data_IF_515909028284
#
_entry.id   IF_515909028284
#
_cell.length_a   1.000
_cell.length_b   1.000
_cell.length_c   1.000
_cell.angle_alpha   90.00
_cell.angle_beta   90.00
_cell.angle_gamma   90.00
#
_symmetry.space_group_name_H-M   'P 1'
#
loop_
_entity.id
_entity.type
_entity.pdbx_description
1 polymer ?
#
# COMPACT_ATOMS: atom_id res chain seq x y z
N UNK A 1 13.40 -0.86 3.71
CA UNK A 1 12.20 0.20 3.08
C UNK A 1 11.20 0.61 3.57
N UNK A 2 10.82 1.75 2.91
CA UNK A 2 9.54 2.16 3.08
C UNK A 2 9.27 3.19 2.48
N UNK A 3 7.43 2.95 1.43
CA UNK A 3 7.04 3.39 0.45
C UNK A 3 5.81 3.96 0.97
N UNK A 4 5.02 4.86 0.16
CA UNK A 4 4.08 5.45 0.61
C UNK A 4 3.29 6.47 -0.83
N UNK A 5 2.03 6.19 -0.75
CA UNK A 5 1.21 6.54 -2.08
C UNK A 5 0.21 7.33 -1.44
N UNK A 6 -0.64 7.94 -2.23
CA UNK A 6 -1.98 8.59 -1.88
C UNK A 6 -3.12 8.15 -3.26
N UNK A 7 -4.53 7.26 -2.65
CA UNK A 7 -5.11 7.69 -3.85
C UNK A 7 -6.25 8.40 -3.41
N UNK A 8 -6.92 9.63 -4.39
CA UNK A 8 -7.65 10.43 -3.88
C UNK A 8 -9.26 10.20 -4.45
N UNK A 9 -10.23 10.28 -4.34
CA UNK A 9 -11.28 9.72 -4.97
C UNK A 9 -12.59 10.88 -4.43
N UNK A 10 -13.96 10.91 -4.93
CA UNK A 10 -14.79 11.72 -4.28
C UNK A 10 -15.26 11.43 -3.21
N UNK A 11 -15.98 12.53 -1.99
CA UNK A 11 -16.76 12.34 -1.01
C UNK A 11 -17.55 11.00 -0.88
N UNK A 12 -18.01 10.63 -1.59
CA UNK A 12 -19.28 9.83 -2.25
C UNK A 12 -18.70 8.18 -1.80
N UNK A 13 -17.54 7.78 -2.28
CA UNK A 13 -16.40 6.35 -2.86
C UNK A 13 -16.14 7.09 -1.72
N UNK A 14 -15.50 7.36 -1.05
CA UNK A 14 -14.71 7.33 0.33
C UNK A 14 -16.17 7.09 1.31
N UNK A 15 -16.82 7.80 1.77
CA UNK A 15 -18.05 7.38 2.26
C UNK A 15 -18.43 5.98 1.98
N UNK A 16 -18.77 5.54 1.04
CA UNK A 16 -18.97 3.99 1.34
C UNK A 16 -18.51 3.31 1.11
N UNK A 17 -16.87 3.72 0.87
CA UNK A 17 -15.58 2.14 1.80
C UNK A 17 -16.04 2.41 3.35
N UNK A 18 -16.15 3.55 3.78
CA UNK A 18 -16.15 3.27 5.26
C UNK A 18 -17.56 2.99 5.74
N UNK A 19 -18.33 3.39 5.44
CA UNK A 19 -19.59 3.26 5.79
C UNK A 19 -20.12 1.44 5.43
N UNK A 20 -19.57 0.67 4.65
CA UNK A 20 -19.87 -0.49 3.84
C UNK A 20 -18.88 -1.35 5.10
N UNK A 21 -19.91 -2.44 5.47
CA UNK A 21 -19.31 -4.02 5.79
C UNK A 21 -17.94 -4.10 5.01
N UNK A 22 -18.08 -3.66 4.00
CA UNK A 22 -16.66 -4.06 2.74
C UNK A 22 -15.81 -3.30 2.98
N UNK A 23 -15.76 -2.25 4.22
CA UNK A 23 -14.29 -1.51 4.29
C UNK A 23 -13.60 -2.29 4.60
N UNK A 24 -13.48 -3.72 5.29
CA UNK A 24 -12.33 -4.18 5.29
C UNK A 24 -11.94 -4.93 4.53
N UNK A 25 -12.69 -5.06 3.50
CA UNK A 25 -12.45 -6.09 2.26
C UNK A 25 -11.81 -5.67 1.61
N UNK A 26 -12.39 -4.30 1.24
CA UNK A 26 -11.71 -3.75 0.24
C UNK A 26 -10.03 -3.38 0.69
N UNK A 27 -10.14 -2.94 2.09
CA UNK A 27 -7.91 -2.71 2.65
C UNK A 27 -7.64 -4.07 2.75
N UNK A 28 -8.28 -5.14 2.75
CA UNK A 28 -7.61 -6.27 3.44
C UNK A 28 -7.13 -6.91 2.01
N UNK A 29 -8.24 -6.80 0.70
CA UNK A 29 -8.10 -7.14 -0.82
C UNK A 29 -6.63 -6.59 -1.05
N UNK A 30 -6.70 -5.32 -0.52
CA UNK A 30 -5.77 -4.36 -1.19
C UNK A 30 -4.42 -4.78 -0.59
N UNK A 31 -4.24 -4.99 0.58
CA UNK A 31 -3.10 -5.81 1.56
C UNK A 31 -2.92 -6.90 0.97
N UNK A 32 -3.27 -7.79 0.96
CA UNK A 32 -2.98 -9.50 -0.26
C UNK A 32 -2.26 -8.81 -0.96
N UNK A 33 -2.82 -8.07 -1.83
CA UNK A 33 -2.59 -7.33 -3.30
C UNK A 33 -1.12 -7.21 -3.25
N UNK A 34 -1.09 -6.38 -1.84
CA UNK A 34 0.52 -5.42 -1.90
C UNK A 34 1.65 -6.94 -1.90
N UNK A 35 1.61 -8.07 -0.94
CA UNK A 35 2.02 -8.98 -0.43
C UNK A 35 2.76 -9.09 -1.51
N UNK A 36 1.42 -9.79 -2.71
CA UNK A 36 1.88 -10.34 -3.76
C UNK A 36 2.96 -10.03 -4.56
N UNK A 37 2.73 -8.44 -4.72
CA UNK A 37 3.78 -7.32 -5.73
C UNK A 37 4.84 -8.29 -4.87
N UNK A 38 4.83 -7.71 -3.43
CA UNK A 38 6.38 -8.42 -3.53
C UNK A 38 7.45 -9.73 -3.73
N UNK A 39 6.31 -10.60 -3.97
CA UNK A 39 7.29 -11.60 -4.17
C UNK A 39 7.17 -11.60 -5.95
N UNK A 40 6.83 -10.74 -6.77
CA UNK A 40 6.59 -10.70 -7.96
C UNK A 40 7.12 -9.47 -8.39
N UNK A 41 7.79 -9.29 -8.16
CA UNK A 41 9.01 -7.74 -8.15
C UNK A 41 9.45 -8.08 -9.45
N UNK A 42 10.04 -9.23 -9.07
CA UNK A 42 10.99 -9.36 -9.77
C UNK A 42 10.76 -9.94 -11.62
N UNK A 43 9.78 -10.40 -11.58
CA UNK A 43 8.85 -10.90 -12.98
C UNK A 43 8.39 -9.76 -13.19
N UNK A 44 8.30 -8.85 -12.81
CA UNK A 44 7.17 -7.30 -13.50
C UNK A 44 8.25 -6.88 -14.26
N UNK A 45 9.89 -6.47 -13.39
CA UNK A 45 11.26 -5.98 -13.44
C UNK A 45 11.92 -6.32 -14.27
N UNK A 46 12.32 -6.35 -15.49
CA UNK A 46 13.28 -7.10 -16.26
C UNK A 46 13.89 -7.26 -15.35
N UNK A 47 14.89 -6.16 -15.25
CA UNK A 47 16.40 -6.05 -14.68
C UNK A 47 16.39 -6.07 -13.48
N UNK A 48 15.35 -6.42 -12.20
CA UNK A 48 15.41 -6.36 -11.23
C UNK A 48 15.56 -8.14 -10.53
N UNK A 49 16.48 -8.05 -9.55
CA UNK A 49 16.97 -10.07 -9.05
C UNK A 49 15.91 -10.12 -8.12
N UNK A 50 15.17 -10.93 -7.81
CA UNK A 50 15.05 -11.83 -6.69
C UNK A 50 15.51 -11.56 -5.38
N UNK A 51 15.31 -11.73 -4.32
CA UNK A 51 15.81 -11.34 -2.68
C UNK A 51 14.85 -11.71 -1.98
N UNK A 52 15.29 -12.70 -0.73
CA UNK A 52 15.03 -12.97 0.26
C UNK A 52 14.49 -11.48 1.25
N UNK A 53 12.92 -11.75 1.24
CA UNK A 53 12.64 -10.79 2.54
C UNK A 53 12.61 -11.21 3.98
N UNK A 54 12.62 -10.48 4.99
CA UNK A 54 12.00 -10.84 6.23
C UNK A 54 10.98 -10.52 6.76
N UNK A 55 10.20 -9.47 6.10
CA UNK A 55 8.93 -8.81 6.62
C UNK A 55 8.48 -7.72 5.59
N UNK A 56 7.12 -7.95 5.79
CA UNK A 56 6.13 -6.80 4.48
C UNK A 56 5.23 -6.50 5.65
N UNK A 57 4.89 -5.09 5.56
CA UNK A 57 3.86 -4.68 6.52
C UNK A 57 3.32 -3.43 5.31
N UNK A 58 1.66 -3.96 5.45
CA UNK A 58 0.72 -2.60 4.52
C UNK A 58 -0.16 -2.12 5.54
N UNK A 59 0.00 -1.04 6.11
CA UNK A 59 -0.76 -0.04 6.16
C UNK A 59 -1.80 1.04 5.59
N UNK A 60 -2.59 1.43 6.17
CA UNK A 60 -4.06 2.34 5.60
C UNK A 60 -4.01 3.11 6.45
N UNK A 61 -4.51 4.45 6.26
CA UNK A 61 -4.85 5.66 6.49
C UNK A 61 -5.53 6.33 5.81
N UNK A 62 -7.06 6.48 6.29
CA UNK A 62 -7.97 6.87 5.63
C UNK A 62 -8.43 8.26 5.86
N UNK A 63 -7.91 9.41 5.43
CA UNK A 63 -8.26 10.92 5.56
C UNK A 63 -10.00 11.30 5.09
N UNK A 64 -10.86 11.34 5.70
CA UNK A 64 -12.43 12.51 4.96
C UNK A 64 -12.10 13.62 5.01
N UNK A 65 -11.23 14.38 5.31
CA UNK A 65 -11.46 15.99 5.22
C UNK A 65 -10.92 15.92 3.79
N UNK A 66 -9.96 14.96 3.28
CA UNK A 66 -9.37 15.44 1.76
C UNK A 66 -10.15 14.34 0.95
N UNK A 67 -10.53 13.41 1.79
CA UNK A 67 -11.58 12.51 0.77
C UNK A 67 -10.16 11.20 -0.14
N UNK A 68 -9.00 10.77 0.78
CA UNK A 68 -7.92 10.21 0.11
C UNK A 68 -7.78 8.82 0.66
N UNK A 69 -7.30 7.56 0.89
CA UNK A 69 -6.55 6.59 1.50
C UNK A 69 -5.04 7.01 1.30
N UNK A 70 -3.99 7.20 2.25
CA UNK A 70 -2.77 6.86 1.94
C UNK A 70 -2.46 5.54 2.52
N UNK A 71 -1.88 4.79 1.17
CA UNK A 71 -1.20 3.20 2.03
C UNK A 71 0.30 3.86 2.09
N UNK A 72 1.07 2.86 3.15
CA UNK A 72 2.29 2.78 3.04
C UNK A 72 2.76 1.15 3.44
N UNK A 73 4.12 0.82 2.79
CA UNK A 73 4.04 -0.24 2.35
C UNK A 73 5.62 -0.12 3.21
N UNK A 74 5.76 -1.09 4.57
CA UNK A 74 7.55 -1.49 4.94
C UNK A 74 7.76 -2.60 4.13
N UNK A 75 9.03 -2.45 3.33
CA UNK A 75 9.57 -4.23 3.50
C UNK A 75 11.59 -4.18 3.74
N UNK A 76 11.33 -5.21 5.10
CA UNK A 76 12.51 -5.62 5.49
C UNK A 76 13.24 -6.73 4.49
N UNK A 77 14.68 -6.52 4.59
CA UNK A 77 15.48 -7.65 3.90
C UNK A 77 16.60 -7.47 4.18
N UNK A 78 17.31 -9.09 4.56
CA UNK A 78 18.76 -9.46 5.28
C UNK A 78 19.55 -8.87 3.98
N UNK A 79 19.21 -8.16 2.65
CA UNK A 79 20.05 -8.46 1.52
C UNK A 79 20.51 -7.01 1.91
N UNK A 80 21.83 -6.64 1.65
CA UNK A 80 22.46 -5.32 1.08
C UNK A 80 22.34 -4.56 0.63
N UNK A 81 21.38 -4.85 -0.60
CA UNK A 81 20.69 -4.10 -1.85
C UNK A 81 19.32 -3.22 -1.33
N UNK A 82 19.11 -3.67 0.35
CA UNK A 82 17.91 -3.13 0.09
C UNK A 82 16.73 -3.28 -0.20
N UNK A 83 15.38 -2.85 0.07
CA UNK A 83 13.88 -3.56 -0.74
C UNK A 83 13.40 -2.49 -1.62
N UNK A 84 13.76 -1.27 -1.87
CA UNK A 84 13.39 -0.58 -1.99
C UNK A 84 12.59 -0.17 -3.66
N UNK A 85 12.70 -1.06 -4.43
CA UNK A 85 11.60 -1.10 -5.76
C UNK A 85 10.35 -2.40 -5.16
N UNK A 86 10.72 -3.02 -4.11
CA UNK A 86 9.82 -3.80 -3.51
C UNK A 86 8.28 -3.40 -3.06
N UNK A 87 8.91 -2.44 -2.02
CA UNK A 87 7.90 -1.52 -1.59
C UNK A 87 7.91 -0.50 -2.27
N UNK A 88 8.09 0.08 -3.06
CA UNK A 88 7.47 0.70 -4.37
C UNK A 88 6.56 -0.26 -4.85
N UNK A 89 6.76 -1.06 -5.64
CA UNK A 89 6.17 -2.01 -6.14
C UNK A 89 4.68 -2.24 -5.57
N UNK A 90 4.59 -2.74 -4.35
CA UNK A 90 3.71 -3.08 -3.44
C UNK A 90 2.59 -2.06 -3.00
N UNK A 91 3.45 -0.69 -2.86
CA UNK A 91 2.44 0.37 -2.54
C UNK A 91 1.54 0.89 -3.55
N UNK A 92 2.31 0.53 -5.08
CA UNK A 92 1.40 1.22 -6.54
C UNK A 92 1.01 0.00 -6.47
N UNK A 93 0.97 -1.84 -6.10
CA UNK A 93 -0.06 -2.61 -6.51
C UNK A 93 -1.54 -2.39 -5.18
N UNK A 94 -0.88 -2.09 -4.02
CA UNK A 94 -2.21 -1.33 -3.25
C UNK A 94 -3.17 -0.23 -3.28
N UNK A 95 -2.61 0.43 -4.42
CA UNK A 95 -3.37 2.08 -4.87
C UNK A 95 -4.23 1.34 -5.83
N UNK A 96 -3.62 0.35 -6.73
CA UNK A 96 -4.47 -0.20 -8.28
C UNK A 96 -5.35 -0.98 -7.67
N UNK A 97 -4.83 -1.82 -6.80
CA UNK A 97 -6.13 -2.56 -5.56
C UNK A 97 -7.53 -1.75 -5.71
N UNK A 98 -7.36 -1.04 -4.95
CA UNK A 98 -8.33 -0.01 -4.19
C UNK A 98 -8.81 -0.04 -5.65
N UNK A 99 -7.90 0.99 -6.61
CA UNK A 99 -8.66 1.60 -7.98
C UNK A 99 -9.64 1.20 -8.09
N UNK A 100 -9.39 -0.64 -8.68
CA UNK A 100 -10.59 -1.73 -9.30
C UNK A 100 -11.31 -1.96 -8.54
N UNK A 101 -11.54 -1.91 -7.30
CA UNK A 101 -12.78 -2.26 -6.56
C UNK A 101 -13.53 -0.80 -6.42
N UNK A 102 -13.22 0.53 -6.45
CA UNK A 102 -14.00 1.41 -6.14
C UNK A 102 -14.13 2.10 -7.42
N UNK A 103 -13.48 1.59 -8.76
CA UNK A 103 -13.60 2.35 -9.91
C UNK A 103 -15.41 2.88 -10.52
N UNK A 104 -16.20 1.40 -10.00
CA UNK A 104 -17.80 1.86 -10.70
C UNK A 104 -18.50 2.66 -10.22
N UNK A 105 -17.96 3.38 -8.63
CA UNK A 105 -18.05 4.38 -8.11
C UNK A 105 -18.20 6.07 -8.32
N UNK A 106 -16.61 5.94 -8.93
CA UNK A 106 -16.12 7.36 -9.05
C UNK A 106 -15.52 7.13 -10.17
N UNK A 107 -15.43 8.35 -11.24
CA UNK A 107 -14.45 8.08 -12.32
C UNK A 107 -13.70 9.15 -12.82
N UNK A 108 -13.39 10.04 -11.23
CA UNK A 108 -12.12 10.73 -10.70
C UNK A 108 -11.04 10.53 -10.24
N UNK A 109 -10.81 9.24 -9.72
CA UNK A 109 -9.76 8.44 -9.04
C UNK A 109 -8.72 9.41 -9.26
N UNK A 110 -7.46 9.30 -8.66
CA UNK A 110 -6.35 10.04 -8.89
C UNK A 110 -5.32 8.74 -7.76
N UNK A 111 -4.44 8.48 -8.30
CA UNK A 111 -3.06 7.90 -7.63
C UNK A 111 -1.99 8.93 -7.71
N UNK A 112 -1.53 9.20 -6.54
CA UNK A 112 -0.28 9.97 -6.44
C UNK A 112 0.69 10.19 -5.29
N UNK A 113 1.58 10.77 -5.73
CA UNK A 113 2.89 10.80 -4.31
C UNK A 113 3.01 9.64 -4.28
N UNK A 114 3.21 8.81 -4.89
CA UNK A 114 3.96 7.54 -4.99
C UNK A 114 5.90 7.54 -4.60
N UNK A 115 6.55 7.63 -3.94
CA UNK A 115 7.47 7.68 -2.96
C UNK A 115 8.39 6.99 -2.03
N UNK A 116 9.48 6.50 -2.12
CA UNK A 116 9.91 6.33 -0.84
C UNK A 116 10.16 7.55 0.54
N UNK A 117 9.85 7.12 1.38
CA UNK A 117 10.03 7.83 2.55
C UNK A 117 11.88 7.19 3.11
N UNK A 118 12.00 8.66 3.49
CA UNK A 118 13.65 8.37 4.59
C UNK A 118 13.39 7.47 6.05
N UNK A 119 14.43 7.05 6.48
CA UNK A 119 14.50 6.08 7.52
C UNK A 119 14.27 6.96 8.72
N UNK A 120 14.78 8.39 8.70
CA UNK A 120 14.41 9.09 9.99
C UNK A 120 13.17 9.72 10.12
N UNK A 121 11.88 9.19 9.55
CA UNK A 121 10.75 9.56 9.73
C UNK A 121 9.63 8.26 10.26
N UNK A 122 10.45 7.00 10.41
CA UNK A 122 9.82 6.42 11.11
C UNK A 122 8.98 6.35 12.28
N UNK A 123 9.24 7.11 13.33
CA UNK A 123 9.07 7.48 14.73
C UNK A 123 7.01 7.87 14.03
N UNK A 124 6.72 8.58 12.84
CA UNK A 124 5.30 8.84 12.38
C UNK A 124 4.70 7.67 12.14
N UNK A 125 5.14 6.80 11.86
CA UNK A 125 4.58 5.48 11.34
C UNK A 125 4.11 4.52 11.84
N UNK A 126 4.53 4.89 13.69
CA UNK A 126 3.74 4.03 14.80
C UNK A 126 2.77 4.13 15.02
N UNK A 127 2.01 4.98 14.63
CA UNK A 127 0.79 5.21 15.42
C UNK A 127 -0.81 4.79 14.42
N UNK A 128 -0.22 4.03 13.60
CA UNK A 128 -1.79 3.19 12.70
C UNK A 128 -1.72 1.64 13.06
N UNK A 129 -2.58 1.90 13.48
CA UNK A 129 -3.42 0.56 13.84
C UNK A 129 -3.60 -0.44 12.61
N UNK A 130 -2.93 -1.72 13.15
CA UNK A 130 -2.25 -2.11 11.98
C UNK A 130 -3.53 -4.21 12.40
N UNK A 131 -4.31 -3.66 12.08
CA UNK A 131 -5.49 -4.95 12.95
C UNK A 131 -5.71 -6.07 12.18
N UNK A 132 -5.05 -5.38 10.82
CA UNK A 132 -4.84 -6.86 9.60
C UNK A 132 -3.47 -7.89 9.82
N UNK A 133 -2.84 -7.66 10.91
CA UNK A 133 -1.84 -8.40 10.97
C UNK A 133 -0.24 -8.00 9.82
N UNK A 134 0.39 -8.63 9.91
CA UNK A 134 1.54 -8.43 9.03
C UNK A 134 1.95 -9.67 8.47
N UNK A 135 2.77 -9.79 7.48
CA UNK A 135 3.59 -11.03 7.33
C UNK A 135 4.74 -11.25 7.64
N UNK A 136 5.12 -11.99 8.25
CA UNK A 136 6.73 -12.80 8.02
C UNK A 136 6.76 -13.75 7.47
N UNK A 137 8.02 -13.78 6.72
CA UNK A 137 8.68 -14.60 5.46
C UNK A 137 9.81 -15.46 6.05
#
# INVERSE_FOLDING_TARGET
AKACGYINMSPDAIQTIVNSVQKNDVLSIARIAAIQGTKQASLLLPLHHFQPLAHVRVDFAIDLDVSRIKATVTVATKSKNGAEVEALTDVNIALISIYDMVKSIDNNIVMTQSHLEKEGNEKEGLDYDNTYGNLDF
#
